data_IF_926210427905
#
_entry.id   IF_926210427905
#
_cell.length_a   1.000
_cell.length_b   1.000
_cell.length_c   1.000
_cell.angle_alpha   90.00
_cell.angle_beta   90.00
_cell.angle_gamma   90.00
#
_symmetry.space_group_name_H-M   'P 1'
#
loop_
_entity.id
_entity.type
_entity.pdbx_description
1 polymer ?
#
# COMPACT_ATOMS: atom_id res chain seq x y z
N UNK A 1 9.99 -10.43 -68.57
CA UNK A 1 8.97 -9.83 -67.97
C UNK A 1 9.27 -9.44 -66.29
N UNK A 2 10.40 -8.54 -66.24
CA UNK A 2 10.30 -7.91 -64.93
C UNK A 2 8.88 -6.99 -63.97
N UNK A 3 7.79 -7.17 -63.20
CA UNK A 3 7.52 -5.99 -63.10
C UNK A 3 7.78 -6.08 -61.21
N UNK A 4 8.22 -4.69 -61.24
CA UNK A 4 9.42 -5.03 -59.71
C UNK A 4 8.83 -5.08 -58.50
N UNK A 5 9.34 -5.97 -57.59
CA UNK A 5 9.36 -5.72 -56.47
C UNK A 5 10.19 -4.96 -56.38
N UNK A 6 9.13 -3.73 -55.85
CA UNK A 6 9.38 -2.29 -55.34
C UNK A 6 10.09 -2.82 -53.96
N UNK A 7 10.80 -2.23 -53.29
CA UNK A 7 12.01 -1.88 -52.28
C UNK A 7 10.87 -1.50 -51.06
N UNK A 8 10.32 -2.19 -51.01
CA UNK A 8 9.32 -2.24 -49.91
C UNK A 8 9.02 -3.47 -49.06
N UNK A 9 9.54 -3.31 -47.87
CA UNK A 9 9.68 -4.40 -47.02
C UNK A 9 8.15 -4.25 -46.26
N UNK A 10 7.13 -4.96 -46.38
CA UNK A 10 5.96 -5.26 -45.82
C UNK A 10 6.43 -5.47 -44.01
N UNK A 11 6.39 -4.64 -43.47
CA UNK A 11 6.43 -4.85 -42.03
C UNK A 11 5.22 -5.30 -41.71
N UNK A 12 5.60 -6.66 -41.63
CA UNK A 12 4.23 -7.44 -40.96
C UNK A 12 4.40 -7.09 -39.58
N UNK A 13 3.29 -6.52 -38.82
CA UNK A 13 2.77 -6.17 -37.10
C UNK A 13 4.20 -5.36 -36.53
N UNK A 14 3.90 -4.54 -36.59
CA UNK A 14 4.67 -3.73 -35.43
C UNK A 14 3.39 -4.25 -34.33
N UNK A 15 4.44 -4.70 -33.47
CA UNK A 15 3.44 -5.47 -32.33
C UNK A 15 3.02 -4.40 -31.27
N UNK A 16 1.30 -4.56 -30.85
CA UNK A 16 0.98 -3.15 -29.96
C UNK A 16 1.77 -3.31 -28.70
N UNK A 17 2.02 -2.31 -28.19
CA UNK A 17 2.71 -2.10 -26.84
C UNK A 17 1.86 -1.11 -26.27
N UNK A 18 1.04 -2.37 -25.23
CA UNK A 18 0.32 -2.15 -24.40
C UNK A 18 1.02 -1.28 -23.09
N UNK A 19 0.25 -0.66 -22.37
CA UNK A 19 1.11 -0.13 -21.44
C UNK A 19 1.20 -1.42 -19.91
N UNK A 20 2.04 -1.71 -19.51
CA UNK A 20 2.19 -2.34 -18.71
C UNK A 20 1.50 -2.55 -16.89
N UNK A 21 1.02 -1.40 -16.94
CA UNK A 21 0.34 -0.94 -15.76
C UNK A 21 -0.82 0.22 -15.85
N UNK A 22 -1.58 -0.40 -16.14
CA UNK A 22 -3.19 0.73 -15.88
C UNK A 22 -3.85 0.29 -14.35
N UNK A 23 -4.40 1.37 -13.98
CA UNK A 23 -5.27 1.32 -12.71
C UNK A 23 -6.47 1.97 -13.02
N UNK A 24 -7.27 1.72 -12.61
CA UNK A 24 -8.93 2.81 -13.19
C UNK A 24 -9.15 3.71 -11.76
N UNK A 25 -9.30 4.37 -12.48
CA UNK A 25 -9.52 5.85 -11.43
C UNK A 25 -11.11 5.78 -11.03
N UNK A 26 -11.31 6.51 -9.87
CA UNK A 26 -12.55 7.02 -9.52
C UNK A 26 -13.65 7.28 -10.61
N UNK A 27 -13.33 7.93 -11.78
CA UNK A 27 -14.21 7.68 -12.86
C UNK A 27 -14.33 6.49 -13.93
N UNK A 28 -13.82 5.57 -13.31
CA UNK A 28 -13.95 4.29 -14.46
C UNK A 28 -12.82 4.20 -15.64
N UNK A 29 -11.93 5.29 -15.52
CA UNK A 29 -11.04 5.92 -16.86
C UNK A 29 -9.38 4.83 -16.38
N UNK A 30 -9.02 4.17 -17.16
CA UNK A 30 -7.68 3.40 -17.42
C UNK A 30 -6.66 4.23 -17.52
N UNK A 31 -5.97 4.38 -16.21
CA UNK A 31 -4.66 5.66 -16.19
C UNK A 31 -3.60 4.49 -15.65
N UNK A 32 -2.23 4.99 -16.59
CA UNK A 32 -0.87 4.53 -15.96
C UNK A 32 -0.22 5.06 -14.96
N UNK A 33 -0.11 4.01 -14.11
CA UNK A 33 0.79 4.18 -13.01
C UNK A 33 1.98 4.52 -12.98
N UNK A 34 3.00 4.34 -14.49
CA UNK A 34 4.04 4.50 -14.66
C UNK A 34 4.14 6.55 -14.78
N UNK A 35 4.99 7.04 -13.72
CA UNK A 35 5.18 8.23 -13.85
C UNK A 35 6.41 8.89 -14.54
N UNK A 36 6.85 8.00 -15.67
CA UNK A 36 7.48 8.55 -16.71
C UNK A 36 7.24 9.32 -18.32
N UNK A 37 5.75 8.94 -17.89
CA UNK A 37 5.09 9.85 -19.13
C UNK A 37 4.41 10.73 -18.61
N UNK A 38 4.33 10.98 -17.34
CA UNK A 38 3.89 12.18 -16.76
C UNK A 38 5.15 13.51 -16.29
N UNK A 39 5.77 13.69 -16.31
CA UNK A 39 6.52 14.39 -16.09
C UNK A 39 7.50 14.78 -17.70
N UNK A 40 7.47 13.95 -18.62
CA UNK A 40 7.27 14.23 -20.32
C UNK A 40 6.65 15.07 -20.69
N UNK A 41 5.74 15.51 -20.06
CA UNK A 41 4.66 16.58 -20.57
C UNK A 41 4.64 18.09 -19.88
N UNK A 42 5.07 17.82 -19.16
CA UNK A 42 5.74 18.88 -17.97
C UNK A 42 7.67 19.96 -18.53
N UNK A 43 8.07 18.75 -19.00
CA UNK A 43 9.69 19.01 -19.69
C UNK A 43 10.10 19.41 -20.77
N UNK A 44 9.05 20.11 -21.37
CA UNK A 44 9.66 20.72 -22.98
C UNK A 44 9.99 21.95 -22.66
N UNK A 45 10.22 22.56 -21.56
CA UNK A 45 11.05 23.81 -21.20
C UNK A 45 12.28 24.06 -20.70
N UNK A 46 13.11 22.90 -20.83
CA UNK A 46 14.67 23.13 -20.63
C UNK A 46 15.67 22.31 -21.34
N UNK A 47 16.26 22.97 -22.24
CA UNK A 47 17.17 22.13 -23.12
C UNK A 47 18.54 22.82 -22.75
N UNK A 48 19.36 22.06 -23.20
CA UNK A 48 20.80 22.49 -23.45
C UNK A 48 21.86 22.25 -22.17
N UNK A 49 22.46 21.53 -22.42
CA UNK A 49 24.13 21.30 -22.08
C UNK A 49 24.34 20.48 -21.06
N UNK A 50 25.48 19.40 -20.74
CA UNK A 50 25.90 19.20 -22.11
C UNK A 50 26.88 17.46 -20.58
N UNK A 51 27.54 16.57 -21.85
CA UNK A 51 28.89 15.54 -21.40
C UNK A 51 28.87 14.80 -20.33
N UNK A 52 28.51 13.90 -20.30
CA UNK A 52 30.17 12.65 -20.73
C UNK A 52 30.75 11.91 -19.64
N UNK A 53 30.54 10.52 -19.40
CA UNK A 53 31.56 9.73 -18.75
C UNK A 53 31.38 9.10 -17.38
N UNK A 54 31.52 8.05 -17.64
CA UNK A 54 31.78 7.00 -16.14
C UNK A 54 32.84 7.45 -15.37
N UNK A 55 32.78 7.21 -14.31
CA UNK A 55 33.48 6.48 -13.46
C UNK A 55 33.35 6.32 -11.79
N UNK A 56 33.44 5.00 -11.50
CA UNK A 56 33.31 4.61 -10.24
C UNK A 56 33.92 5.72 -9.28
N UNK A 57 33.20 5.33 -8.26
CA UNK A 57 33.86 5.67 -6.81
C UNK A 57 32.48 5.29 -5.16
N UNK A 58 33.06 4.30 -4.78
CA UNK A 58 32.77 3.72 -3.44
C UNK A 58 32.99 5.20 -2.54
N UNK A 59 31.98 5.30 -2.16
CA UNK A 59 32.48 5.73 -0.49
C UNK A 59 30.51 6.04 0.24
N UNK A 60 30.45 4.44 1.27
CA UNK A 60 29.55 4.61 2.46
C UNK A 60 30.37 5.09 3.69
N UNK A 61 29.76 6.49 4.17
CA UNK A 61 29.90 6.83 5.64
C UNK A 61 29.31 8.44 5.64
N UNK A 62 28.46 8.99 6.39
CA UNK A 62 27.70 8.46 7.67
C UNK A 62 27.06 9.99 7.70
N UNK A 63 25.60 9.25 8.52
CA UNK A 63 25.76 9.67 9.91
C UNK A 63 23.62 10.00 9.90
N UNK A 64 22.97 9.30 10.54
CA UNK A 64 22.60 9.61 11.83
C UNK A 64 21.44 9.82 12.42
N UNK A 65 20.49 8.97 13.17
CA UNK A 65 19.27 8.68 13.33
C UNK A 65 18.99 7.92 14.30
N UNK A 66 19.35 8.45 15.97
CA UNK A 66 19.35 8.11 16.72
C UNK A 66 17.96 7.28 17.66
N UNK A 67 18.35 6.56 18.46
CA UNK A 67 17.38 6.24 19.56
C UNK A 67 15.78 5.16 19.45
N UNK A 68 16.34 4.12 19.84
CA UNK A 68 14.95 2.45 20.12
C UNK A 68 15.86 1.89 20.53
N UNK A 69 16.14 1.76 22.23
CA UNK A 69 16.97 0.38 22.71
C UNK A 69 16.54 -1.19 22.68
N UNK A 70 16.52 -1.88 22.65
CA UNK A 70 16.50 -3.10 23.18
C UNK A 70 18.04 -3.77 23.23
N UNK A 71 18.37 -4.16 24.42
CA UNK A 71 19.84 -4.84 24.51
C UNK A 71 20.01 -6.19 24.29
N UNK A 72 21.07 -6.33 22.79
CA UNK A 72 21.82 -7.28 22.50
C UNK A 72 22.84 -6.93 22.47
N UNK A 73 24.05 -8.01 22.48
CA UNK A 73 25.28 -7.38 22.52
C UNK A 73 25.89 -6.64 21.05
N UNK A 74 26.77 -6.07 20.45
CA UNK A 74 27.06 -5.39 19.90
C UNK A 74 28.12 -6.28 18.66
N UNK A 75 27.65 -7.06 17.99
CA UNK A 75 27.98 -7.95 16.79
C UNK A 75 28.66 -6.99 16.03
N UNK A 76 29.56 -7.38 15.81
CA UNK A 76 30.56 -6.77 14.94
C UNK A 76 30.36 -6.65 13.76
N UNK A 77 30.35 -5.54 12.84
CA UNK A 77 29.49 -5.35 11.22
C UNK A 77 29.78 -6.14 10.64
N UNK A 78 31.42 -7.05 11.09
CA UNK A 78 30.82 -8.44 9.90
C UNK A 78 30.27 -9.28 10.40
N UNK A 79 30.36 -9.96 11.76
CA UNK A 79 29.86 -10.78 12.47
C UNK A 79 27.78 -10.68 11.80
N UNK A 80 27.51 -9.10 11.93
CA UNK A 80 25.76 -8.81 11.63
C UNK A 80 25.68 -9.46 10.33
N UNK A 81 26.64 -8.85 8.83
CA UNK A 81 26.41 -9.30 7.83
C UNK A 81 26.44 -10.87 7.61
N UNK A 82 27.22 -11.61 8.37
CA UNK A 82 27.47 -13.31 8.35
C UNK A 82 25.96 -14.43 8.91
N UNK A 83 25.36 -13.11 9.81
CA UNK A 83 24.26 -13.52 10.69
C UNK A 83 22.80 -13.07 9.98
N UNK A 84 22.98 -12.06 8.96
CA UNK A 84 21.99 -11.58 7.61
C UNK A 84 22.22 -12.36 6.56
N UNK A 85 23.31 -12.78 6.35
CA UNK A 85 23.29 -13.91 4.84
C UNK A 85 23.13 -15.51 5.29
N UNK A 86 23.51 -15.97 6.73
CA UNK A 86 22.60 -17.22 7.26
C UNK A 86 21.39 -17.32 7.36
N UNK A 87 20.95 -16.03 7.92
CA UNK A 87 19.26 -15.97 8.52
C UNK A 87 18.58 -16.31 6.48
N UNK A 88 19.22 -15.49 5.44
CA UNK A 88 18.94 -15.35 4.46
C UNK A 88 18.86 -17.02 3.43
N UNK A 89 19.94 -17.49 3.86
CA UNK A 89 19.94 -18.55 3.43
C UNK A 89 19.56 -19.83 4.00
N UNK A 90 19.01 -19.32 5.14
CA UNK A 90 17.78 -20.74 5.91
C UNK A 90 16.33 -20.05 5.45
N UNK A 91 16.46 -18.79 5.40
CA UNK A 91 14.85 -18.39 4.57
C UNK A 91 14.72 -18.61 3.10
N UNK A 92 15.70 -19.18 2.66
CA UNK A 92 15.84 -19.33 0.73
C UNK A 92 15.26 -21.09 1.19
N UNK A 93 15.77 -21.71 2.16
CA UNK A 93 15.92 -23.24 2.44
C UNK A 93 14.49 -23.34 2.66
N UNK A 94 13.73 -22.65 3.65
CA UNK A 94 12.57 -22.80 4.42
C UNK A 94 11.71 -22.93 2.51
N UNK A 95 11.65 -21.31 2.20
CA UNK A 95 10.76 -21.21 0.89
C UNK A 95 10.99 -22.50 -0.03
N UNK A 96 12.10 -23.27 0.00
CA UNK A 96 12.00 -24.21 -0.96
C UNK A 96 11.48 -25.16 -0.42
N UNK A 97 11.40 -26.03 1.32
CA UNK A 97 10.98 -26.65 1.55
C UNK A 97 9.45 -26.11 1.99
N UNK A 98 9.14 -25.26 2.67
CA UNK A 98 7.85 -25.01 1.88
C UNK A 98 7.57 -24.61 0.86
N UNK A 99 7.93 -25.14 -0.21
CA UNK A 99 7.34 -25.36 -1.31
C UNK A 99 6.61 -26.45 -2.21
N UNK A 100 5.89 -26.98 -0.87
CA UNK A 100 4.77 -28.03 -1.83
C UNK A 100 3.58 -27.73 -0.42
N UNK A 101 2.39 -27.63 -1.29
CA UNK A 101 1.02 -27.78 -1.04
C UNK A 101 0.67 -26.04 -1.03
N UNK A 102 1.03 -25.56 -2.55
CA UNK A 102 -0.49 -24.73 -2.93
C UNK A 102 -1.51 -25.21 -3.13
N UNK A 103 -1.85 -25.91 -2.41
CA UNK A 103 -3.25 -27.20 -2.85
C UNK A 103 -4.88 -26.17 -2.41
N UNK A 104 -4.99 -25.01 -3.27
CA UNK A 104 -6.20 -24.21 -3.54
C UNK A 104 -6.41 -23.72 -4.49
N UNK A 105 -5.31 -23.57 -5.01
CA UNK A 105 -5.71 -22.97 -6.57
C UNK A 105 -5.56 -24.20 -7.88
N UNK A 106 -4.84 -25.97 -7.15
CA UNK A 106 -4.35 -27.23 -7.79
C UNK A 106 -5.81 -28.08 -7.67
N UNK A 107 -6.92 -27.58 -7.42
CA UNK A 107 -7.77 -28.39 -8.16
C UNK A 107 -7.78 -29.08 -9.15
N UNK A 108 -7.74 -27.60 -10.21
CA UNK A 108 -7.54 -28.24 -11.66
C UNK A 108 -6.13 -28.65 -12.01
N UNK A 109 -5.07 -29.23 -11.13
CA UNK A 109 -4.14 -29.58 -11.31
C UNK A 109 -3.75 -30.99 -10.62
N UNK A 110 -4.65 -31.61 -9.97
CA UNK A 110 -4.69 -32.62 -9.30
C UNK A 110 -4.90 -33.91 -10.42
N UNK A 111 -3.61 -34.79 -10.36
CA UNK A 111 -3.38 -36.00 -11.12
C UNK A 111 -5.07 -37.08 -10.74
N UNK A 112 -5.38 -37.04 -11.84
CA UNK A 112 -6.55 -38.00 -12.29
C UNK A 112 -6.48 -39.57 -12.14
N UNK A 113 -5.36 -39.69 -11.74
CA UNK A 113 -4.81 -41.09 -11.35
C UNK A 113 -4.60 -41.16 -9.73
N UNK A 114 -4.62 -39.91 -9.13
CA UNK A 114 -4.27 -39.90 -7.60
C UNK A 114 -5.28 -40.42 -6.88
N UNK A 115 -4.79 -41.90 -5.96
CA UNK A 115 -5.73 -42.82 -5.15
C UNK A 115 -6.17 -42.11 -4.12
N UNK A 116 -7.68 -41.58 -3.95
CA UNK A 116 -8.43 -40.92 -3.07
C UNK A 116 -8.80 -42.04 -2.34
N UNK A 117 -8.49 -42.07 -0.95
CA UNK A 117 -8.58 -42.61 0.24
C UNK A 117 -10.48 -42.88 0.04
N UNK A 118 -10.96 -43.83 -0.07
CA UNK A 118 -12.79 -43.68 0.07
C UNK A 118 -12.97 -43.77 1.54
N UNK A 119 -13.74 -43.05 2.09
CA UNK A 119 -14.29 -42.55 2.93
C UNK A 119 -15.40 -43.70 3.77
N UNK A 120 -15.59 -44.16 4.94
CA UNK A 120 -16.72 -45.08 5.20
C UNK A 120 -18.11 -44.20 5.64
N UNK A 121 -19.33 -45.18 4.87
CA UNK A 121 -20.73 -44.13 4.98
C UNK A 121 -20.92 -43.23 6.36
N UNK A 122 -20.63 -43.97 7.64
CA UNK A 122 -20.85 -43.60 9.13
C UNK A 122 -20.42 -42.54 9.21
N UNK A 123 -18.99 -42.28 8.20
CA UNK A 123 -18.25 -40.52 8.47
C UNK A 123 -18.69 -39.55 7.71
N UNK A 124 -19.73 -39.80 6.71
CA UNK A 124 -20.66 -38.82 6.59
C UNK A 124 -21.36 -38.05 7.07
N UNK A 125 -22.01 -38.43 8.01
CA UNK A 125 -22.68 -38.02 8.98
C UNK A 125 -22.58 -37.26 10.09
N UNK A 126 -21.48 -36.97 10.38
CA UNK A 126 -20.31 -36.11 11.14
C UNK A 126 -19.98 -34.40 10.56
N UNK A 127 -20.12 -34.13 11.28
CA UNK A 127 -20.16 -32.48 11.03
C UNK A 127 -17.99 -32.38 10.60
N UNK A 128 -17.42 -32.72 9.57
CA UNK A 128 -16.13 -32.52 9.50
C UNK A 128 -15.24 -31.87 10.14
N UNK A 129 -14.72 -32.40 11.32
CA UNK A 129 -13.80 -31.78 12.37
C UNK A 129 -12.94 -30.79 11.48
N UNK A 130 -13.15 -29.41 11.47
CA UNK A 130 -12.07 -28.55 10.26
C UNK A 130 -10.64 -28.97 10.84
N UNK A 131 -10.02 -28.87 9.38
CA UNK A 131 -8.34 -29.49 10.06
C UNK A 131 -7.93 -28.00 10.80
N UNK A 132 -6.68 -28.49 11.20
CA UNK A 132 -5.91 -27.85 12.13
C UNK A 132 -5.71 -26.43 11.22
N UNK A 133 -5.22 -26.03 9.88
CA UNK A 133 -4.67 -25.16 8.90
C UNK A 133 -5.79 -24.45 9.09
N UNK A 134 -7.53 -24.70 9.04
CA UNK A 134 -8.96 -24.32 8.79
C UNK A 134 -9.39 -23.86 10.12
N UNK A 135 -8.96 -24.48 11.34
CA UNK A 135 -9.15 -23.64 12.38
C UNK A 135 -8.99 -22.42 12.74
N UNK A 136 -7.19 -22.52 12.87
CA UNK A 136 -6.14 -21.20 12.46
C UNK A 136 -6.54 -20.58 11.97
N UNK A 137 -6.96 -20.91 10.49
CA UNK A 137 -7.13 -19.48 8.84
C UNK A 137 -8.72 -18.69 10.15
N UNK A 138 -9.49 -19.80 10.50
CA UNK A 138 -10.72 -19.18 11.11
C UNK A 138 -10.48 -17.91 12.57
N UNK A 139 -9.61 -18.59 13.58
CA UNK A 139 -8.89 -17.53 14.06
C UNK A 139 -8.77 -16.60 14.03
N UNK A 140 -7.80 -16.74 12.69
CA UNK A 140 -6.82 -15.64 12.53
C UNK A 140 -8.07 -14.57 11.51
N UNK A 141 -9.44 -14.93 11.07
CA UNK A 141 -10.18 -14.32 10.64
C UNK A 141 -10.95 -13.58 11.93
N UNK A 142 -11.31 -14.15 12.57
CA UNK A 142 -12.57 -13.80 13.61
C UNK A 142 -11.12 -12.83 14.64
N UNK A 143 -9.97 -13.19 14.58
CA UNK A 143 -9.55 -12.02 15.46
C UNK A 143 -9.15 -10.72 14.56
N UNK A 144 -8.80 -10.54 13.35
CA UNK A 144 -9.10 -9.14 12.35
C UNK A 144 -10.14 -8.75 12.59
N UNK A 145 -11.23 -9.80 12.20
CA UNK A 145 -12.88 -9.04 12.50
C UNK A 145 -13.40 -8.39 13.97
N UNK A 146 -12.57 -8.96 14.92
CA UNK A 146 -12.85 -8.33 16.24
C UNK A 146 -11.72 -7.12 16.45
N UNK A 147 -10.59 -7.40 15.91
CA UNK A 147 -9.85 -5.82 15.67
C UNK A 147 -10.57 -4.75 14.70
N UNK A 148 -11.12 -5.06 13.80
CA UNK A 148 -12.18 -3.99 13.06
C UNK A 148 -13.11 -3.58 13.92
N UNK A 149 -13.54 -4.47 14.63
CA UNK A 149 -14.70 -4.51 15.01
C UNK A 149 -14.64 -3.11 16.04
N UNK A 150 -13.58 -3.25 16.75
CA UNK A 150 -12.89 -2.37 18.00
C UNK A 150 -12.00 -1.21 17.79
N UNK A 151 -11.66 -1.38 16.28
CA UNK A 151 -10.78 0.22 15.63
C UNK A 151 -12.42 0.87 15.13
N UNK A 152 -13.14 0.17 14.31
CA UNK A 152 -14.56 0.99 14.09
C UNK A 152 -15.26 1.24 15.71
N UNK A 153 -15.17 1.09 16.76
CA UNK A 153 -15.99 1.59 17.93
C UNK A 153 -15.27 2.43 18.93
N UNK A 154 -13.82 2.72 17.80
CA UNK A 154 -12.69 4.16 18.46
C UNK A 154 -11.73 3.44 19.53
N UNK A 155 -12.53 1.77 20.09
CA UNK A 155 -11.38 1.50 21.29
C UNK A 155 -10.02 0.85 21.13
N UNK A 156 -9.77 0.89 19.77
CA UNK A 156 -8.10 0.59 19.49
C UNK A 156 -7.14 1.98 19.34
N UNK A 157 -5.96 1.93 19.64
CA UNK A 157 -5.28 3.24 20.17
C UNK A 157 -5.35 3.84 19.26
N UNK A 158 -4.92 3.39 18.01
CA UNK A 158 -5.11 4.35 16.88
C UNK A 158 -6.32 5.21 16.40
N UNK A 159 -7.52 4.49 16.71
CA UNK A 159 -8.62 5.40 16.71
C UNK A 159 -8.95 6.21 17.52
N UNK A 160 -8.65 5.69 18.98
CA UNK A 160 -8.52 6.88 19.96
C UNK A 160 -7.77 8.10 19.45
N UNK A 161 -6.72 8.22 18.65
CA UNK A 161 -6.13 9.18 18.71
C UNK A 161 -6.23 10.11 17.52
N UNK A 162 -7.05 8.91 16.43
CA UNK A 162 -7.48 9.82 15.36
C UNK A 162 -9.11 10.67 15.96
N UNK A 163 -9.47 9.75 17.15
CA UNK A 163 -10.56 10.55 17.47
C UNK A 163 -10.26 11.80 18.03
N UNK A 164 -9.25 12.13 18.86
CA UNK A 164 -8.82 12.95 19.74
C UNK A 164 -7.79 13.64 18.96
N UNK A 165 -7.84 13.50 17.50
CA UNK A 165 -7.11 15.02 16.38
C UNK A 165 -8.35 15.38 15.65
N UNK A 166 -9.49 14.42 15.61
CA UNK A 166 -10.97 15.16 15.16
C UNK A 166 -11.11 15.94 16.46
N UNK A 167 -11.21 15.89 17.32
CA UNK A 167 -11.53 16.43 18.50
C UNK A 167 -10.93 17.97 18.70
N UNK A 168 -9.77 17.68 18.62
CA UNK A 168 -9.01 18.72 18.60
C UNK A 168 -9.79 19.98 17.47
N UNK A 169 -9.58 19.82 16.17
CA UNK A 169 -10.20 20.21 14.93
C UNK A 169 -11.41 20.85 15.51
N UNK A 170 -12.30 20.09 15.82
CA UNK A 170 -14.40 20.34 16.00
C UNK A 170 -13.64 21.56 17.25
N UNK A 171 -13.30 21.59 18.08
CA UNK A 171 -13.06 22.72 19.09
C UNK A 171 -12.53 24.19 18.24
N UNK A 172 -11.44 23.89 17.98
CA UNK A 172 -10.58 24.80 16.89
C UNK A 172 -11.88 25.86 15.86
N UNK A 173 -12.69 24.61 15.39
CA UNK A 173 -13.35 25.51 14.50
C UNK A 173 -14.81 26.15 15.21
N UNK A 174 -15.00 25.36 16.15
CA UNK A 174 -16.07 25.93 17.32
C UNK A 174 -15.32 27.25 17.81
N UNK A 175 -14.52 27.38 18.39
CA UNK A 175 -13.85 28.65 18.57
C UNK A 175 -13.84 29.78 17.97
N UNK A 176 -13.40 29.14 16.80
CA UNK A 176 -13.20 30.24 15.80
C UNK A 176 -14.86 30.51 14.99
N UNK A 177 -15.85 30.14 15.22
CA UNK A 177 -16.75 30.42 14.77
C UNK A 177 -17.37 30.82 16.02
N UNK A 178 -17.39 30.66 17.44
CA UNK A 178 -17.49 31.32 18.75
C UNK A 178 -17.30 33.13 18.26
N UNK A 179 -15.89 32.81 18.19
CA UNK A 179 -15.30 34.33 17.76
C UNK A 179 -15.67 35.26 16.53
N UNK A 180 -16.18 34.47 15.69
CA UNK A 180 -16.72 35.29 14.51
C UNK A 180 -18.07 35.70 14.84
N UNK A 181 -19.15 34.76 15.48
CA UNK A 181 -20.08 35.30 15.84
C UNK A 181 -20.10 36.34 17.21
N UNK A 182 -19.35 36.32 17.93
CA UNK A 182 -19.30 37.19 18.83
C UNK A 182 -18.74 38.46 18.86
N UNK A 183 -18.03 38.71 17.43
CA UNK A 183 -17.34 40.29 16.94
C UNK A 183 -18.43 40.54 15.94
N UNK A 184 -19.67 39.44 15.50
CA UNK A 184 -20.63 40.25 14.49
C UNK A 184 -21.56 41.08 15.23
N UNK A 185 -21.42 39.85 16.44
CA UNK A 185 -23.02 40.32 17.12
C UNK A 185 -22.28 41.69 18.08
N UNK A 186 -21.10 42.23 18.48
CA UNK A 186 -20.66 43.26 18.79
C UNK A 186 -20.46 44.68 17.93
N UNK A 187 -20.49 44.23 16.28
CA UNK A 187 -20.26 45.08 15.65
C UNK A 187 -21.82 45.52 14.66
N UNK A 188 -22.66 44.22 15.15
CA UNK A 188 -24.06 44.87 15.35
C UNK A 188 -24.85 45.89 16.27
N UNK A 189 -24.08 45.57 17.92
CA UNK A 189 -24.78 46.41 18.61
C UNK A 189 -24.26 47.93 18.37
N UNK A 190 -23.14 47.82 17.81
CA UNK A 190 -22.47 49.32 17.56
C UNK A 190 -22.88 49.57 16.67
N UNK A 191 -23.75 49.28 15.41
CA UNK A 191 -24.15 49.86 14.71
C UNK A 191 -25.78 50.43 15.01
N UNK A 192 -26.68 49.33 15.76
CA UNK A 192 -27.55 49.75 16.58
C UNK A 192 -27.50 50.61 17.45
N UNK A 193 -26.28 50.83 18.07
CA UNK A 193 -26.33 52.34 19.34
C UNK A 193 -26.06 53.46 18.09
N UNK A 194 -25.09 53.33 17.14
CA UNK A 194 -25.00 54.11 16.49
C UNK A 194 -26.16 54.90 15.39
N UNK A 195 -26.97 53.94 15.53
CA UNK A 195 -28.40 54.20 14.63
C UNK A 195 -28.94 55.01 15.19
N UNK A 196 -29.48 54.35 16.53
CA UNK A 196 -30.23 55.11 17.83
C UNK A 196 -29.56 56.25 17.94
N UNK A 197 -28.58 56.29 18.29
CA UNK A 197 -27.91 57.67 18.77
C UNK A 197 -27.97 58.71 17.46
N UNK A 198 -27.87 58.44 15.87
CA UNK A 198 -28.45 59.45 14.62
C UNK A 198 -29.81 59.37 14.72
N UNK A 199 -30.71 58.79 15.67
CA UNK A 199 -32.28 59.30 15.25
C UNK A 199 -32.73 59.90 16.12
N UNK A 200 -32.22 60.12 17.30
CA UNK A 200 -32.20 60.88 18.44
C UNK A 200 -31.89 62.27 18.10
#
# INVERSE_FOLDING_TARGET
MARGAGKFKTKRGGGRSFSRHLTLDENGTAVSTDRRRRDREEEEDSDEEESEEEEEESSEEEEGGEAGASGQPEMTRAERREMKKKQAAEKAKANAEEGGEGEDDDDILVNPNRVIKKMNIADLNEPRQLSRKEREAKEKKEAQDRYWKLHVQGKTDQAKTDLARLAKIRAEREAAQAKRKAEAEAKAKEIEAKRTATRR
#
